data_IF_455205927601
#
_entry.id   IF_455205927601
#
_cell.length_a   1.000
_cell.length_b   1.000
_cell.length_c   1.000
_cell.angle_alpha   90.00
_cell.angle_beta   90.00
_cell.angle_gamma   90.00
#
_symmetry.space_group_name_H-M   'P 1'
#
loop_
_entity.id
_entity.type
_entity.pdbx_description
1 polymer ?
#
# COMPACT_ATOMS: atom_id res chain seq x y z
N UNK A 1 -3.22 -21.20 -6.45
CA UNK A 1 -2.14 -21.36 -5.85
C UNK A 1 -2.88 -21.16 -4.13
N UNK A 2 -3.68 -20.08 -4.03
CA UNK A 2 -4.32 -19.72 -2.98
C UNK A 2 -5.37 -20.25 -2.25
N UNK A 3 -5.98 -21.25 -3.32
CA UNK A 3 -6.81 -22.36 -2.47
C UNK A 3 -6.16 -23.54 -1.90
N UNK A 4 -5.00 -23.87 -1.94
CA UNK A 4 -4.01 -25.31 -1.24
C UNK A 4 -3.91 -24.46 -0.17
N UNK A 5 -3.01 -23.06 -0.39
CA UNK A 5 -3.01 -23.28 1.32
C UNK A 5 -4.00 -23.08 2.27
N UNK A 6 -4.92 -22.43 2.14
CA UNK A 6 -5.84 -22.42 2.54
C UNK A 6 -6.89 -23.61 3.13
N UNK A 7 -6.84 -24.55 2.31
CA UNK A 7 -6.86 -25.72 2.75
C UNK A 7 -6.06 -26.78 3.84
N UNK A 8 -4.66 -26.30 3.65
CA UNK A 8 -3.66 -26.64 4.68
C UNK A 8 -3.55 -26.19 5.86
N UNK A 9 -3.90 -25.30 5.49
CA UNK A 9 -4.30 -24.64 7.64
C UNK A 9 -5.35 -24.88 7.87
N UNK A 10 -6.52 -25.39 7.48
CA UNK A 10 -7.86 -25.50 7.77
C UNK A 10 -7.33 -26.91 8.59
N UNK A 11 -6.82 -28.32 7.50
CA UNK A 11 -6.28 -29.21 8.15
C UNK A 11 -5.27 -29.46 9.42
N UNK A 12 -4.32 -28.47 9.19
CA UNK A 12 -3.42 -28.44 10.71
C UNK A 12 -3.95 -28.18 11.76
N UNK A 13 -5.16 -26.83 11.64
CA UNK A 13 -5.81 -26.57 12.93
C UNK A 13 -6.36 -27.57 13.52
N UNK A 14 -7.22 -28.47 12.23
CA UNK A 14 -8.27 -29.46 12.98
C UNK A 14 -7.40 -30.65 13.38
N UNK A 15 -5.99 -31.00 13.53
CA UNK A 15 -5.37 -31.97 13.54
C UNK A 15 -4.90 -31.76 15.00
N UNK A 16 -4.37 -30.30 15.29
CA UNK A 16 -3.66 -29.81 16.52
C UNK A 16 -4.90 -30.00 17.45
N UNK A 17 -6.17 -29.47 17.14
CA UNK A 17 -7.82 -29.52 17.87
C UNK A 17 -8.01 -30.73 18.46
N UNK A 18 -7.73 -32.23 17.47
CA UNK A 18 -8.13 -33.65 17.48
C UNK A 18 -6.77 -34.06 18.67
N UNK A 19 -5.80 -33.89 18.45
CA UNK A 19 -4.95 -34.23 19.78
C UNK A 19 -4.86 -33.75 21.17
N UNK A 20 -5.18 -32.47 20.84
CA UNK A 20 -5.45 -31.96 21.92
C UNK A 20 -6.86 -32.42 22.65
N UNK A 21 -7.41 -32.73 22.15
CA UNK A 21 -8.67 -33.70 22.79
C UNK A 21 -8.43 -34.77 22.99
N UNK A 22 -7.84 -35.74 22.45
CA UNK A 22 -7.17 -36.89 23.02
C UNK A 22 -6.57 -37.12 24.08
N UNK A 23 -5.47 -35.89 23.95
CA UNK A 23 -5.36 -35.82 25.10
C UNK A 23 -5.71 -35.69 26.65
N UNK A 24 -6.59 -34.73 26.20
CA UNK A 24 -7.73 -34.39 27.40
C UNK A 24 -8.67 -35.68 27.97
N UNK A 25 -9.01 -36.53 27.06
CA UNK A 25 -9.80 -37.58 27.32
C UNK A 25 -8.87 -38.43 28.10
N UNK A 26 -7.74 -38.76 27.46
CA UNK A 26 -6.46 -39.64 28.39
C UNK A 26 -5.98 -39.21 29.53
N UNK A 27 -6.14 -38.09 30.18
CA UNK A 27 -6.39 -37.78 31.09
C UNK A 27 -7.23 -38.04 31.99
N UNK A 28 -8.21 -37.49 31.46
CA UNK A 28 -9.78 -38.13 32.70
C UNK A 28 -10.05 -39.26 32.53
N UNK A 29 -9.87 -40.35 31.75
CA UNK A 29 -9.05 -41.80 31.61
C UNK A 29 -8.34 -41.89 33.54
N UNK A 30 -7.33 -41.50 33.34
CA UNK A 30 -6.32 -41.42 33.95
C UNK A 30 -6.66 -41.15 35.57
N UNK A 31 -7.05 -40.31 35.32
CA UNK A 31 -8.28 -39.76 37.13
C UNK A 31 -9.27 -40.82 37.64
N UNK A 32 -9.83 -41.29 36.05
CA UNK A 32 -10.98 -41.98 36.77
C UNK A 32 -10.54 -44.04 37.12
N UNK A 33 -9.15 -44.21 36.60
CA UNK A 33 -8.37 -45.01 37.16
C UNK A 33 -7.62 -45.33 38.65
N UNK A 34 -7.43 -43.86 39.02
CA UNK A 34 -6.74 -43.92 40.23
C UNK A 34 -7.59 -43.73 41.58
N UNK A 35 -7.54 -45.16 42.26
CA UNK A 35 -8.76 -45.52 43.73
C UNK A 35 -8.74 -43.88 44.59
N UNK A 36 -9.76 -44.04 44.35
CA UNK A 36 -10.02 -42.55 45.34
C UNK A 36 -10.27 -42.77 47.03
N UNK A 37 -9.31 -42.60 47.29
CA UNK A 37 -9.83 -42.09 48.92
C UNK A 37 -10.18 -41.49 49.12
N UNK A 38 -11.55 -40.90 50.37
CA UNK A 38 -12.23 -39.87 50.18
C UNK A 38 -11.52 -39.07 51.31
N UNK A 39 -10.74 -39.29 52.29
CA UNK A 39 -10.80 -38.60 53.82
C UNK A 39 -9.52 -37.98 53.65
N UNK A 40 -8.93 -37.67 52.61
CA UNK A 40 -7.38 -36.77 52.23
C UNK A 40 -7.98 -35.63 51.29
N UNK A 41 -9.45 -35.76 50.61
CA UNK A 41 -9.62 -34.43 49.25
C UNK A 41 -10.25 -33.12 50.04
N UNK A 42 -10.49 -32.64 51.15
CA UNK A 42 -11.36 -31.80 51.80
C UNK A 42 -10.59 -30.71 51.67
N UNK A 43 -8.78 -30.80 51.89
CA UNK A 43 -8.33 -29.48 52.02
C UNK A 43 -7.67 -28.93 50.80
N UNK A 44 -7.69 -30.24 49.83
CA UNK A 44 -6.65 -30.01 48.71
C UNK A 44 -7.69 -29.54 47.47
N UNK A 45 -9.35 -29.79 47.77
CA UNK A 45 -10.28 -29.51 46.58
C UNK A 45 -10.58 -27.88 46.77
N UNK A 46 -10.08 -27.38 47.79
CA UNK A 46 -10.42 -25.86 47.97
C UNK A 46 -9.87 -25.17 47.44
N UNK A 47 -8.34 -25.44 47.58
CA UNK A 47 -7.71 -24.86 46.86
C UNK A 47 -7.28 -24.82 45.37
N UNK A 48 -7.85 -26.23 44.70
CA UNK A 48 -7.74 -26.00 43.12
C UNK A 48 -9.15 -25.99 42.88
N UNK A 49 -10.01 -25.57 43.56
CA UNK A 49 -11.36 -24.34 43.17
C UNK A 49 -10.99 -23.31 43.06
N UNK A 50 -9.93 -22.28 43.59
CA UNK A 50 -9.49 -21.03 43.70
C UNK A 50 -8.87 -21.13 42.58
N UNK A 51 -7.83 -21.77 42.15
CA UNK A 51 -7.07 -21.39 41.26
C UNK A 51 -7.72 -21.85 39.79
N UNK A 52 -9.29 -22.98 39.18
CA UNK A 52 -9.45 -23.26 38.53
C UNK A 52 -10.21 -21.76 38.23
N UNK A 53 -10.92 -21.04 39.28
CA UNK A 53 -11.84 -20.00 39.31
C UNK A 53 -10.72 -19.12 38.77
N UNK A 54 -9.56 -18.77 39.24
CA UNK A 54 -8.81 -17.77 38.78
C UNK A 54 -8.58 -18.09 37.41
N UNK A 55 -7.99 -19.19 36.70
CA UNK A 55 -7.55 -19.43 35.38
C UNK A 55 -8.60 -19.01 34.42
N UNK A 56 -10.24 -19.61 34.69
CA UNK A 56 -10.86 -19.20 34.30
C UNK A 56 -11.16 -17.65 34.36
N UNK A 57 -11.44 -16.70 35.23
CA UNK A 57 -11.34 -15.70 34.83
C UNK A 57 -10.35 -14.89 34.01
N UNK A 58 -8.99 -15.26 34.42
CA UNK A 58 -7.86 -15.04 33.15
C UNK A 58 -8.26 -15.15 31.65
N UNK A 59 -8.84 -16.41 31.70
CA UNK A 59 -9.18 -16.94 30.48
C UNK A 59 -10.91 -15.96 29.68
N UNK A 60 -11.46 -15.79 30.44
CA UNK A 60 -12.97 -14.82 30.24
C UNK A 60 -12.15 -13.22 29.76
N UNK A 61 -10.86 -13.26 30.81
CA UNK A 61 -10.88 -11.89 30.76
C UNK A 61 -9.27 -11.79 29.45
N UNK A 62 -9.03 -12.52 28.66
CA UNK A 62 -8.22 -12.43 27.35
C UNK A 62 -9.07 -12.71 26.46
N UNK A 63 -10.04 -13.14 26.30
CA UNK A 63 -11.74 -13.09 25.43
C UNK A 63 -12.03 -12.05 25.30
N UNK A 64 -12.04 -10.96 26.05
CA UNK A 64 -12.90 -9.55 25.80
C UNK A 64 -11.84 -8.39 25.51
N UNK A 65 -11.12 -9.15 24.94
CA UNK A 65 -10.08 -7.87 23.93
C UNK A 65 -10.13 -7.87 22.85
N UNK A 66 -11.03 -8.57 22.31
CA UNK A 66 -11.35 -8.73 20.54
C UNK A 66 -11.71 -7.19 20.04
N UNK A 67 -10.97 -6.23 20.34
CA UNK A 67 -10.95 -5.14 19.30
C UNK A 67 -11.88 -5.12 18.17
N UNK A 68 -13.35 -5.23 17.95
CA UNK A 68 -13.69 -4.96 17.20
C UNK A 68 -13.12 -3.54 16.51
N UNK A 69 -12.03 -3.88 15.43
CA UNK A 69 -11.67 -3.16 14.76
C UNK A 69 -13.12 -3.13 13.38
N UNK A 70 -13.43 -1.81 13.85
CA UNK A 70 -14.41 -0.83 13.18
C UNK A 70 -14.10 -1.42 11.47
N UNK A 71 -15.04 -2.11 10.96
CA UNK A 71 -14.98 -2.53 9.59
C UNK A 71 -14.62 -1.18 8.87
N UNK A 72 -14.13 -0.37 7.78
CA UNK A 72 -14.25 0.62 7.55
C UNK A 72 -15.19 0.31 6.09
N UNK A 73 -16.07 1.28 5.90
CA UNK A 73 -16.95 0.69 5.37
C UNK A 73 -16.25 0.28 3.55
N UNK A 74 -16.25 -0.54 3.30
CA UNK A 74 -16.39 -1.08 1.52
C UNK A 74 -16.55 0.26 1.15
N UNK A 75 -15.40 1.33 -0.01
CA UNK A 75 -15.59 2.83 -0.70
C UNK A 75 -17.11 1.74 -1.91
N UNK A 76 -17.70 2.73 -2.25
CA UNK A 76 -18.81 2.12 -3.45
C UNK A 76 -17.85 2.76 -4.47
N UNK A 77 -17.72 1.70 -5.36
CA UNK A 77 -16.91 2.35 -6.82
C UNK A 77 -17.51 3.55 -7.15
N UNK A 78 -16.11 4.41 -7.88
CA UNK A 78 -16.62 5.14 -8.24
C UNK A 78 -17.00 5.40 -9.87
N UNK A 79 -16.91 6.14 -10.83
CA UNK A 79 -16.72 6.04 -12.52
C UNK A 79 -15.27 6.28 -12.75
N UNK A 80 -14.69 6.99 -11.88
CA UNK A 80 -13.14 7.59 -12.38
C UNK A 80 -12.15 7.61 -10.90
N UNK A 81 -10.96 7.27 -10.99
CA UNK A 81 -10.17 7.93 -9.90
C UNK A 81 -8.93 8.68 -10.52
N UNK A 82 -9.05 9.96 -10.66
CA UNK A 82 -7.49 10.87 -10.83
C UNK A 82 -6.76 10.52 -9.69
N UNK A 83 -5.28 9.76 -9.72
CA UNK A 83 -4.81 9.38 -9.28
C UNK A 83 -3.43 10.64 -9.19
N UNK A 84 -3.09 11.57 -8.24
CA UNK A 84 -2.47 12.37 -8.31
C UNK A 84 -0.58 11.67 -7.73
N UNK A 85 0.48 11.62 -8.82
CA UNK A 85 1.70 11.08 -8.23
C UNK A 85 3.07 11.94 -7.74
N UNK A 86 2.83 12.44 -6.61
CA UNK A 86 4.39 13.56 -6.58
C UNK A 86 5.34 13.27 -5.33
N UNK A 87 5.81 12.21 -6.13
CA UNK A 87 7.37 11.48 -5.33
C UNK A 87 8.30 12.27 -5.40
N UNK A 88 8.77 12.19 -3.97
CA UNK A 88 9.51 13.27 -3.65
C UNK A 88 11.12 13.31 -4.64
N UNK A 89 10.90 15.00 -4.94
CA UNK A 89 10.91 16.19 -6.03
C UNK A 89 12.26 17.07 -5.62
N UNK A 90 12.91 17.41 -4.35
CA UNK A 90 13.68 17.80 -3.74
C UNK A 90 12.96 19.05 -3.43
N UNK A 91 13.18 19.97 -4.44
CA UNK A 91 12.74 21.72 -4.56
C UNK A 91 11.06 22.11 -4.82
N UNK A 92 10.62 20.81 -5.09
CA UNK A 92 9.03 21.18 -5.60
C UNK A 92 8.28 20.92 -4.87
N UNK A 93 8.56 20.80 -3.55
CA UNK A 93 7.12 20.41 -2.53
C UNK A 93 6.17 21.73 -2.26
N UNK A 94 6.69 22.87 -2.47
CA UNK A 94 5.91 24.17 -2.32
C UNK A 94 5.27 24.28 -3.92
N UNK A 95 5.43 23.63 -5.17
CA UNK A 95 5.17 23.88 -6.34
C UNK A 95 3.23 22.65 -6.42
N UNK A 96 3.74 21.76 -5.40
CA UNK A 96 3.07 20.77 -5.24
C UNK A 96 1.73 20.75 -4.66
N UNK A 97 1.89 21.77 -3.65
CA UNK A 97 1.56 22.82 -2.32
C UNK A 97 0.49 23.70 -3.33
N UNK A 98 0.79 24.44 -4.07
CA UNK A 98 0.33 24.86 -5.28
C UNK A 98 -0.86 24.28 -6.31
N UNK A 99 -0.41 23.33 -6.41
CA UNK A 99 -1.18 22.43 -7.48
C UNK A 99 -2.43 21.84 -6.71
N UNK A 100 -2.00 21.62 -5.42
CA UNK A 100 -3.23 21.23 -4.50
C UNK A 100 -4.12 22.14 -4.34
N UNK A 101 -3.91 23.37 -3.68
CA UNK A 101 -4.34 24.13 -3.72
C UNK A 101 -5.36 24.76 -4.75
N UNK A 102 -4.87 24.82 -5.82
CA UNK A 102 -5.36 24.83 -7.30
C UNK A 102 -6.71 24.06 -7.36
N UNK A 103 -6.66 22.64 -7.32
CA UNK A 103 -7.41 21.39 -7.30
C UNK A 103 -8.33 21.51 -6.53
N UNK A 104 -8.15 21.99 -5.00
CA UNK A 104 -9.12 22.36 -3.86
C UNK A 104 -10.13 23.23 -4.52
N UNK A 105 -9.86 24.69 -5.10
CA UNK A 105 -10.73 25.72 -5.22
C UNK A 105 -11.66 25.26 -6.47
N UNK A 106 -11.23 23.84 -7.15
CA UNK A 106 -11.85 23.07 -8.58
C UNK A 106 -12.91 21.89 -7.61
N UNK A 107 -12.49 21.90 -6.47
CA UNK A 107 -13.30 20.27 -5.71
C UNK A 107 -14.94 21.21 -5.13
N UNK A 108 -14.35 22.85 -4.54
CA UNK A 108 -14.88 23.61 -3.87
C UNK A 108 -15.97 23.96 -4.63
N UNK A 109 -16.09 23.97 -6.36
CA UNK A 109 -16.93 23.80 -6.98
C UNK A 109 -18.33 22.95 -7.01
N UNK A 110 -18.36 21.96 -6.45
CA UNK A 110 -18.75 20.64 -6.38
C UNK A 110 -19.17 20.40 -7.73
N UNK A 111 -17.78 19.78 -8.80
CA UNK A 111 -18.51 19.54 -10.02
C UNK A 111 -17.98 18.36 -10.21
N UNK A 112 -17.44 17.46 -9.33
CA UNK A 112 -16.98 15.78 -9.18
C UNK A 112 -18.47 15.66 -8.81
N UNK A 113 -18.54 14.68 -9.52
CA UNK A 113 -20.09 13.51 -8.80
C UNK A 113 -19.47 12.40 -9.07
N UNK A 114 -19.18 11.51 -10.28
CA UNK A 114 -18.95 10.15 -9.69
C UNK A 114 -16.72 9.90 -9.52
N UNK A 115 -16.59 10.93 -9.98
CA UNK A 115 -14.99 10.87 -9.57
C UNK A 115 -14.32 11.04 -8.23
N UNK A 116 -13.34 10.38 -8.38
CA UNK A 116 -12.45 10.96 -7.00
C UNK A 116 -10.90 11.48 -7.49
N UNK A 117 -10.47 12.29 -6.68
CA UNK A 117 -9.00 12.86 -6.52
C UNK A 117 -8.21 12.20 -5.53
N UNK A 118 -7.32 10.82 -5.65
CA UNK A 118 -6.46 10.64 -4.91
C UNK A 118 -4.97 11.03 -5.23
N UNK A 119 -4.43 11.25 -3.78
CA UNK A 119 -2.89 12.28 -4.15
C UNK A 119 -2.20 11.10 -3.07
N UNK A 120 -1.17 11.10 -3.73
CA UNK A 120 0.03 10.44 -3.34
C UNK A 120 0.98 11.56 -3.11
N UNK A 121 1.72 11.88 -2.02
CA UNK A 121 2.50 13.19 -1.66
C UNK A 121 3.48 13.03 -0.94
N UNK A 122 5.35 12.90 -1.81
CA UNK A 122 5.71 13.28 -0.63
C UNK A 122 6.19 14.14 0.08
N UNK A 123 6.14 14.58 1.54
CA UNK A 123 6.47 15.91 1.98
C UNK A 123 8.19 15.51 2.36
N UNK A 124 8.66 14.54 2.61
CA UNK A 124 10.22 14.39 2.57
C UNK A 124 10.95 13.20 1.44
N UNK A 125 12.04 12.70 1.76
CA UNK A 125 12.37 11.79 1.27
C UNK A 125 12.07 10.53 1.71
N UNK A 126 11.57 10.36 2.47
CA UNK A 126 11.29 9.49 3.66
C UNK A 126 9.94 9.43 4.14
N UNK A 127 8.74 10.39 3.68
CA UNK A 127 7.54 10.47 4.07
C UNK A 127 6.90 11.19 3.35
N UNK A 128 5.75 10.31 3.25
CA UNK A 128 4.74 10.34 2.73
C UNK A 128 3.13 10.38 2.71
N UNK A 129 1.87 10.90 2.36
CA UNK A 129 1.03 10.58 2.99
C UNK A 129 -0.24 10.19 1.65
N UNK A 130 -1.34 9.53 1.35
CA UNK A 130 -1.96 9.49 0.90
C UNK A 130 -3.26 9.64 1.27
N UNK A 131 -3.92 11.17 0.63
CA UNK A 131 -5.10 11.22 0.96
C UNK A 131 -6.32 11.93 -0.47
N UNK A 132 -6.76 11.62 -0.03
CA UNK A 132 -8.65 12.33 -0.59
C UNK A 132 -8.84 13.82 -0.47
N UNK A 133 -8.69 14.58 -1.94
CA UNK A 133 -9.56 15.61 -1.91
C UNK A 133 -11.05 15.44 -2.26
N UNK A 134 -12.33 15.85 -0.78
CA UNK A 134 -13.41 15.39 -0.66
C UNK A 134 -13.84 17.10 -0.53
N UNK A 135 -15.19 17.00 -1.20
CA UNK A 135 -16.10 18.23 -0.75
C UNK A 135 -17.15 17.63 0.06
N UNK A 136 -17.42 18.65 1.19
CA UNK A 136 -17.88 18.22 2.35
C UNK A 136 -18.37 19.60 2.81
N UNK A 137 -19.73 19.89 3.22
CA UNK A 137 -20.02 21.01 3.56
C UNK A 137 -19.87 22.60 2.96
N UNK A 138 -19.48 22.53 1.75
CA UNK A 138 -19.20 23.70 0.78
C UNK A 138 -17.83 24.04 0.48
N UNK A 139 -16.76 23.28 1.23
CA UNK A 139 -15.25 23.09 1.07
C UNK A 139 -14.95 22.13 0.38
N UNK A 140 -13.67 22.06 -0.10
CA UNK A 140 -12.71 21.02 -0.03
C UNK A 140 -11.73 20.22 1.35
N UNK A 141 -12.02 19.37 1.88
CA UNK A 141 -11.68 18.86 2.86
C UNK A 141 -10.50 17.82 2.33
N UNK A 142 -9.25 17.87 2.72
CA UNK A 142 -8.17 16.62 2.74
C UNK A 142 -8.02 15.15 3.50
N UNK A 143 -9.15 13.96 2.93
CA UNK A 143 -9.01 12.94 4.20
C UNK A 143 -8.19 12.33 3.89
N UNK A 144 -6.87 12.33 5.13
CA UNK A 144 -5.80 10.99 5.21
C UNK A 144 -6.52 9.92 5.23
N UNK A 145 -6.07 9.19 4.02
CA UNK A 145 -6.16 7.56 3.61
C UNK A 145 -5.46 6.86 4.55
N UNK A 146 -3.95 6.83 4.21
CA UNK A 146 -2.74 6.45 4.86
C UNK A 146 -1.73 6.91 4.56
N UNK A 147 -0.48 7.08 5.91
CA UNK A 147 0.58 7.70 5.79
C UNK A 147 1.82 6.61 5.43
N UNK A 148 2.94 6.85 4.96
CA UNK A 148 4.05 6.12 5.06
C UNK A 148 5.65 6.69 5.52
N UNK A 149 6.26 5.68 5.68
CA UNK A 149 7.18 6.10 6.19
C UNK A 149 8.29 5.29 5.43
N UNK A 150 9.28 5.69 4.74
CA UNK A 150 10.22 5.04 3.92
C UNK A 150 9.87 4.38 2.54
N UNK A 151 8.40 5.30 2.05
CA UNK A 151 7.92 4.43 0.70
C UNK A 151 9.24 4.43 -0.52
N UNK A 152 9.12 3.02 -1.15
CA UNK A 152 9.86 3.22 -2.30
C UNK A 152 9.06 3.50 -3.37
N UNK A 153 9.10 4.86 -3.31
CA UNK A 153 8.83 5.20 -4.40
C UNK A 153 9.18 5.24 -5.89
N UNK A 154 10.44 4.92 -5.66
CA UNK A 154 11.33 4.76 -7.20
C UNK A 154 11.63 3.03 -7.48
N UNK A 155 10.49 2.54 -6.89
CA UNK A 155 11.16 1.35 -7.13
C UNK A 155 9.92 0.72 -7.52
N UNK A 156 9.58 -0.52 -8.60
CA UNK A 156 8.56 -1.28 -9.35
C UNK A 156 7.57 -1.85 -8.29
N UNK A 157 8.02 -2.30 -7.39
CA UNK A 157 7.75 -3.08 -6.11
C UNK A 157 6.75 -1.98 -4.97
N UNK A 158 6.83 -0.67 -5.07
CA UNK A 158 6.88 0.39 -3.85
C UNK A 158 5.64 0.77 -5.04
N UNK A 159 5.80 1.30 -6.17
CA UNK A 159 5.02 1.52 -7.04
C UNK A 159 3.39 1.00 -7.10
N UNK A 160 3.59 -0.45 -6.79
CA UNK A 160 2.74 -1.48 -7.15
C UNK A 160 2.11 -1.36 -5.64
N UNK A 161 2.77 -0.98 -4.99
CA UNK A 161 2.04 -1.13 -3.54
C UNK A 161 1.51 -0.47 -3.36
N UNK A 162 1.77 1.37 -3.46
CA UNK A 162 0.89 2.57 -3.92
C UNK A 162 -0.13 2.20 -4.35
N UNK A 163 -0.24 1.96 -5.50
CA UNK A 163 -1.55 1.41 -6.38
C UNK A 163 -2.66 0.76 -5.66
N UNK A 164 -1.66 -0.05 -4.86
CA UNK A 164 -2.40 -1.23 -4.42
C UNK A 164 -3.37 -0.77 -3.59
N UNK A 165 -2.99 0.46 -2.93
CA UNK A 165 -3.59 1.09 -1.47
C UNK A 165 -4.38 2.15 -2.38
N UNK A 166 -4.77 2.88 -3.72
CA UNK A 166 -5.12 3.62 -4.34
C UNK A 166 -6.57 2.64 -4.61
N UNK A 167 -5.71 1.46 -5.01
CA UNK A 167 -7.44 0.91 -5.23
C UNK A 167 -8.36 0.34 -4.53
N UNK A 168 -7.34 0.10 -2.91
CA UNK A 168 -8.51 -0.05 -1.61
C UNK A 168 -9.01 0.90 -1.16
N UNK A 169 -8.73 2.05 -1.56
CA UNK A 169 -9.35 3.54 -1.12
C UNK A 169 -10.35 3.89 -1.86
N UNK A 170 -10.09 3.63 -3.34
CA UNK A 170 -10.76 4.64 -4.17
C UNK A 170 -11.27 3.05 -5.79
N UNK A 171 -11.82 2.51 -5.23
CA UNK A 171 -12.62 1.20 -6.40
C UNK A 171 -12.75 1.99 -6.84
N UNK A 172 -12.90 1.61 -8.54
CA UNK A 172 -13.26 2.39 -9.41
C UNK A 172 -13.13 1.56 -10.90
N UNK A 173 -14.22 2.09 -12.16
CA UNK A 173 -14.07 1.50 -13.26
C UNK A 173 -12.60 1.68 -14.16
N UNK A 174 -12.25 3.16 -14.23
CA UNK A 174 -11.37 3.81 -14.71
C UNK A 174 -10.58 4.34 -13.50
N UNK A 175 -9.00 4.15 -14.38
CA UNK A 175 -8.01 4.92 -13.33
C UNK A 175 -7.20 6.22 -14.09
N UNK A 176 -6.76 6.72 -14.01
CA UNK A 176 -6.01 8.09 -14.79
C UNK A 176 -4.98 8.73 -14.30
N UNK A 177 -4.27 9.16 -14.20
CA UNK A 177 -3.06 9.14 -13.17
C UNK A 177 -2.02 10.41 -13.73
N UNK A 178 -1.54 11.03 -12.74
CA UNK A 178 -1.11 12.42 -12.90
C UNK A 178 0.07 12.09 -11.97
N UNK A 179 1.55 12.37 -13.08
CA UNK A 179 2.77 12.84 -12.39
C UNK A 179 3.44 13.81 -12.25
N UNK A 180 3.62 14.39 -11.01
CA UNK A 180 4.00 15.78 -11.10
C UNK A 180 5.54 15.76 -10.19
N UNK A 181 7.00 16.13 -11.19
CA UNK A 181 8.23 15.85 -10.33
C UNK A 181 8.94 16.74 -11.80
N UNK A 182 10.50 16.53 -11.09
CA UNK A 182 10.96 16.53 -12.56
C UNK A 182 11.43 15.59 -13.45
N UNK A 183 11.45 15.84 -14.66
CA UNK A 183 11.15 15.29 -15.91
C UNK A 183 12.92 15.35 -16.44
N UNK A 184 13.15 14.10 -17.47
CA UNK A 184 14.34 14.38 -18.16
C UNK A 184 14.12 14.00 -19.37
N UNK A 185 13.06 12.84 -19.51
CA UNK A 185 12.82 12.39 -21.11
C UNK A 185 13.44 11.08 -20.94
N UNK A 186 14.73 11.43 -22.24
CA UNK A 186 15.29 9.92 -22.46
C UNK A 186 16.34 9.79 -21.90
N UNK A 187 16.94 10.47 -20.86
CA UNK A 187 18.21 10.19 -20.20
C UNK A 187 17.84 9.27 -19.00
N UNK A 188 18.78 8.06 -19.05
CA UNK A 188 18.79 7.15 -18.03
C UNK A 188 18.85 7.53 -16.52
N UNK A 189 18.43 6.88 -15.15
CA UNK A 189 19.13 7.08 -14.12
C UNK A 189 20.50 6.52 -13.71
N UNK A 190 21.54 7.49 -13.76
CA UNK A 190 22.72 7.63 -13.84
C UNK A 190 23.45 6.92 -12.68
N UNK A 191 24.14 5.89 -11.82
CA UNK A 191 24.21 5.15 -10.48
C UNK A 191 25.77 5.82 -10.84
N UNK A 192 26.24 7.14 -11.18
CA UNK A 192 27.17 7.75 -11.20
C UNK A 192 27.56 8.75 -10.42
N UNK A 193 28.31 8.68 -9.71
CA UNK A 193 28.26 10.24 -8.25
C UNK A 193 29.04 11.25 -9.13
N UNK A 194 29.18 11.14 -10.17
CA UNK A 194 29.89 12.14 -11.29
C UNK A 194 29.30 12.97 -12.03
N UNK A 195 28.67 14.31 -11.88
CA UNK A 195 28.06 14.79 -12.53
C UNK A 195 28.81 16.38 -13.11
N UNK A 196 30.41 16.57 -12.57
CA UNK A 196 30.92 17.63 -12.57
C UNK A 196 31.67 17.02 -14.19
N UNK A 197 31.34 18.36 -15.19
CA UNK A 197 31.82 18.93 -16.20
C UNK A 197 32.09 17.48 -17.76
N UNK A 198 31.15 16.80 -17.51
CA UNK A 198 31.59 15.50 -18.62
C UNK A 198 30.12 15.75 -19.10
N UNK A 199 31.12 15.98 -20.88
CA UNK A 199 30.09 16.07 -21.94
C UNK A 199 29.19 14.44 -21.64
N UNK A 200 27.83 14.79 -22.11
CA UNK A 200 26.53 13.76 -22.09
C UNK A 200 27.07 13.35 -23.50
N UNK A 201 27.11 11.79 -23.49
CA UNK A 201 27.25 10.82 -24.68
C UNK A 201 25.93 11.10 -25.25
N UNK A 202 25.81 10.80 -26.29
CA UNK A 202 24.48 10.77 -26.94
C UNK A 202 24.07 9.54 -26.80
N UNK A 203 22.62 9.73 -26.69
CA UNK A 203 21.95 8.23 -26.36
C UNK A 203 22.95 6.62 -27.39
N UNK A 204 22.81 6.91 -28.71
CA UNK A 204 23.64 6.12 -29.75
C UNK A 204 24.88 5.61 -29.03
N UNK A 205 25.66 6.63 -28.28
CA UNK A 205 27.08 6.25 -27.87
C UNK A 205 26.57 5.34 -26.47
N UNK A 206 25.85 4.94 -26.41
CA UNK A 206 26.03 4.04 -25.29
C UNK A 206 25.78 2.25 -25.63
N UNK A 207 26.40 1.50 -25.45
CA UNK A 207 26.75 0.53 -26.07
C UNK A 207 26.00 -0.47 -24.68
N UNK A 208 24.90 -1.38 -25.12
CA UNK A 208 24.12 -2.25 -23.57
C UNK A 208 23.83 -1.55 -22.90
N UNK A 209 23.06 -0.09 -23.12
CA UNK A 209 22.90 0.18 -21.75
C UNK A 209 21.12 0.37 -22.02
N UNK A 210 20.19 -0.41 -21.56
CA UNK A 210 18.88 0.04 -21.36
C UNK A 210 18.07 1.86 -21.69
N UNK A 211 17.19 1.39 -22.76
CA UNK A 211 16.87 3.31 -23.13
C UNK A 211 15.71 3.37 -22.08
N UNK A 212 16.74 3.93 -20.79
CA UNK A 212 15.81 4.18 -19.84
C UNK A 212 15.31 5.73 -19.71
N UNK A 213 14.23 6.11 -19.23
CA UNK A 213 14.33 7.51 -19.11
C UNK A 213 13.39 7.35 -17.79
N UNK A 214 13.85 8.64 -17.06
CA UNK A 214 13.22 9.06 -15.76
C UNK A 214 12.43 10.28 -15.67
N UNK A 215 11.90 10.13 -14.27
CA UNK A 215 11.33 11.23 -13.45
C UNK A 215 11.70 11.41 -11.84
N UNK A 216 11.00 12.21 -11.19
CA UNK A 216 11.21 12.25 -10.26
C UNK A 216 12.38 13.38 -9.17
N UNK A 217 13.12 13.16 -8.49
CA UNK A 217 13.89 14.27 -7.81
C UNK A 217 15.42 14.45 -8.58
N UNK A 218 16.41 15.61 -7.79
CA UNK A 218 17.24 16.04 -8.72
C UNK A 218 18.68 14.56 -8.44
N UNK A 219 18.47 13.84 -7.22
CA UNK A 219 19.26 13.37 -6.95
C UNK A 219 19.02 11.71 -7.58
N UNK A 220 20.39 10.85 -8.00
CA UNK A 220 19.79 9.49 -8.85
C UNK A 220 19.21 8.83 -8.33
N UNK A 221 19.15 8.96 -6.72
CA UNK A 221 18.04 7.67 -5.63
C UNK A 221 16.90 8.29 -5.30
N UNK A 222 16.54 9.44 -5.62
CA UNK A 222 15.19 9.94 -5.88
C UNK A 222 14.93 9.74 -7.64
N UNK A 223 14.98 9.10 -8.47
CA UNK A 223 14.42 9.00 -9.87
C UNK A 223 14.04 7.67 -9.97
N UNK A 224 13.60 7.46 -10.55
CA UNK A 224 12.32 6.48 -11.70
C UNK A 224 12.28 6.33 -13.14
N UNK A 225 13.00 5.09 -13.45
CA UNK A 225 13.02 4.76 -15.07
C UNK A 225 11.15 4.84 -15.17
N UNK A 226 10.93 5.06 -16.87
CA UNK A 226 9.56 4.54 -16.93
C UNK A 226 9.70 3.20 -17.60
N UNK A 227 10.30 2.78 -16.97
CA UNK A 227 10.02 1.10 -17.72
C UNK A 227 9.94 0.07 -15.77
N UNK A 228 10.18 1.18 -15.02
CA UNK A 228 10.18 0.74 -13.30
C UNK A 228 8.44 1.12 -13.39
N UNK A 229 8.40 2.30 -13.85
CA UNK A 229 6.99 2.97 -13.42
C UNK A 229 5.71 1.69 -14.62
N UNK A 230 6.09 1.46 -15.59
CA UNK A 230 5.42 0.90 -16.52
C UNK A 230 5.28 -0.73 -15.80
N UNK A 231 6.48 -1.25 -15.29
CA UNK A 231 5.92 -2.11 -14.71
C UNK A 231 5.27 -2.46 -13.56
N UNK A 232 5.32 -1.10 -12.51
CA UNK A 232 4.56 -0.76 -11.55
C UNK A 232 2.96 -0.94 -11.66
N UNK A 233 2.69 -0.22 -12.36
CA UNK A 233 1.55 -0.46 -12.61
C UNK A 233 1.34 -1.44 -13.71
N UNK A 234 1.48 -2.33 -14.47
CA UNK A 234 1.06 -3.61 -14.99
C UNK A 234 1.56 -4.86 -13.65
N UNK A 235 2.50 -4.58 -12.52
CA UNK A 235 2.32 -5.32 -11.55
C UNK A 235 1.10 -5.20 -10.50
N UNK A 236 0.16 -4.12 -10.49
CA UNK A 236 -0.71 -3.42 -9.85
C UNK A 236 -1.86 -4.20 -10.77
N UNK A 237 -1.83 -5.02 -11.77
CA UNK A 237 -3.30 -5.21 -12.76
C UNK A 237 -3.88 -3.97 -13.40
N UNK A 238 -3.31 -3.08 -13.68
CA UNK A 238 -3.68 -1.54 -14.23
C UNK A 238 -3.51 -1.71 -15.32
N UNK A 239 -4.61 -0.85 -16.20
CA UNK A 239 -4.32 -0.03 -17.09
C UNK A 239 -4.95 1.24 -16.92
N UNK A 240 -4.32 2.33 -17.27
CA UNK A 240 -4.45 3.90 -17.07
C UNK A 240 -5.38 4.19 -18.23
N UNK A 241 -6.20 5.15 -17.98
CA UNK A 241 -7.01 5.53 -18.87
C UNK A 241 -6.37 6.56 -19.51
N UNK A 242 -5.32 7.51 -19.01
CA UNK A 242 -4.43 8.26 -19.48
C UNK A 242 -3.07 8.61 -18.01
N UNK A 243 -2.27 8.46 -18.54
CA UNK A 243 -1.06 9.48 -17.96
C UNK A 243 -0.01 10.83 -18.09
N UNK A 244 -0.74 11.45 -17.97
CA UNK A 244 -0.56 13.28 -17.70
C UNK A 244 0.87 13.63 -16.78
N UNK A 245 2.03 13.68 -17.48
CA UNK A 245 3.52 14.37 -16.90
C UNK A 245 3.33 15.52 -17.19
N UNK A 246 2.94 16.22 -15.53
CA UNK A 246 3.19 17.59 -15.12
C UNK A 246 4.73 17.76 -14.54
N UNK A 247 5.61 17.49 -16.15
CA UNK A 247 7.29 17.44 -16.26
C UNK A 247 7.66 17.81 -16.94
N UNK A 248 8.96 18.17 -17.27
CA UNK A 248 9.65 18.60 -18.47
C UNK A 248 9.81 17.58 -19.31
N UNK A 249 10.29 17.67 -20.56
CA UNK A 249 10.99 16.56 -21.21
C UNK A 249 10.61 14.94 -21.59
N UNK A 250 9.07 14.84 -20.66
CA UNK A 250 8.89 13.20 -20.76
C UNK A 250 7.32 13.14 -21.88
N UNK A 251 7.21 14.43 -22.83
CA UNK A 251 6.58 14.31 -24.57
C UNK A 251 7.18 13.62 -25.45
N UNK A 252 7.94 12.43 -25.58
CA UNK A 252 8.52 11.64 -26.67
C UNK A 252 8.42 10.97 -27.10
N UNK A 253 8.31 9.68 -27.87
CA UNK A 253 8.21 8.89 -28.47
C UNK A 253 8.58 7.96 -27.82
N UNK A 254 9.72 7.84 -26.95
CA UNK A 254 10.16 6.67 -26.54
C UNK A 254 9.75 6.40 -25.01
N UNK A 255 9.26 7.75 -24.60
CA UNK A 255 8.24 7.16 -23.19
C UNK A 255 6.84 6.97 -23.73
N UNK A 256 6.32 7.27 -24.88
CA UNK A 256 5.17 6.95 -24.93
C UNK A 256 5.04 5.21 -25.39
N UNK A 257 5.89 5.25 -26.04
CA UNK A 257 6.15 3.40 -26.52
C UNK A 257 6.54 2.61 -25.20
N UNK A 258 7.18 3.22 -23.87
CA UNK A 258 7.17 2.11 -22.83
C UNK A 258 5.86 2.11 -21.97
N UNK A 259 5.19 3.19 -22.13
CA UNK A 259 4.31 2.83 -21.68
C UNK A 259 3.05 2.72 -21.80
N UNK A 260 3.25 2.33 -23.45
CA UNK A 260 2.10 1.53 -24.50
C UNK A 260 0.96 0.57 -23.64
N UNK A 261 1.80 -0.27 -22.80
CA UNK A 261 1.31 -1.74 -23.08
C UNK A 261 0.06 -1.26 -21.32
N UNK A 262 0.30 -0.25 -20.36
CA UNK A 262 -0.23 0.46 -19.76
C UNK A 262 -0.69 1.75 -19.13
N UNK A 263 -1.12 2.02 -20.58
CA UNK A 263 -2.27 3.33 -20.68
C UNK A 263 -3.01 3.86 -21.85
N UNK A 264 -4.15 3.91 -22.06
CA UNK A 264 -4.42 4.21 -23.25
C UNK A 264 -4.49 5.40 -24.01
N UNK A 265 -3.71 6.70 -23.24
CA UNK A 265 -3.60 7.90 -23.55
C UNK A 265 -2.11 8.61 -22.65
N UNK A 266 -1.24 8.99 -23.35
CA UNK A 266 -0.53 9.85 -22.40
C UNK A 266 -0.41 11.78 -23.34
#
# INVERSE_FOLDING_TARGET
FFSRFAVTLEKDTFRLYSEYINQKVLFLRYISRSNFNPDKTMKTERKYHHLIKSVIIVLFLSFGMTSCEKEEPVPVPTEQTVFMYLPWSDNLTSNFYQNISDLESVVEKNILKDERIIIFMCTTATKATLFELAYENGKSVRKTLKNYTDPAYTTAEGITSILNDVQRYSPTKRYSMVIGCHGMGWIPVSNSKSRSGLRTKMHWEYENVPMTRYFGGLNAQYQTDITTLAKGISNAGLKMEYILFDDCYMSSIEVAYALKDVTDYL
#
